data_IF_777644592015
#
_entry.id   IF_777644592015
#
_cell.length_a   1.000
_cell.length_b   1.000
_cell.length_c   1.000
_cell.angle_alpha   90.00
_cell.angle_beta   90.00
_cell.angle_gamma   90.00
#
_symmetry.space_group_name_H-M   'P 1'
#
loop_
_entity.id
_entity.type
_entity.pdbx_description
1 polymer ?
#
# COMPACT_ATOMS: atom_id res chain seq x y z
N UNK A 1 -5.07 7.59 -6.01
CA UNK A 1 -6.60 7.20 -6.50
C UNK A 1 -6.99 5.82 -5.66
N UNK A 2 -5.81 4.94 -5.40
CA UNK A 2 -6.44 3.34 -4.68
C UNK A 2 -6.90 3.62 -3.89
N UNK A 3 -6.30 4.07 -2.97
CA UNK A 3 -6.62 4.46 -0.95
C UNK A 3 -8.38 4.83 -0.85
N UNK A 4 -8.72 5.93 -1.56
CA UNK A 4 -9.42 6.57 -1.86
C UNK A 4 -10.70 5.77 -2.67
N UNK A 5 -10.60 5.09 -3.37
CA UNK A 5 -11.55 4.26 -3.75
C UNK A 5 -11.87 3.09 -3.35
N UNK A 6 -11.05 2.41 -2.05
CA UNK A 6 -10.77 1.62 -1.76
C UNK A 6 -11.98 1.83 0.08
N UNK A 7 -11.44 3.22 0.68
CA UNK A 7 -11.82 3.71 1.15
C UNK A 7 -13.65 4.03 1.41
N UNK A 8 -14.00 4.42 -0.23
CA UNK A 8 -14.90 4.61 -0.58
C UNK A 8 -15.89 2.85 -0.76
N UNK A 9 -15.53 2.09 -0.74
CA UNK A 9 -15.79 0.31 -1.20
C UNK A 9 -16.21 -0.01 0.32
N UNK A 10 -15.06 0.63 1.08
CA UNK A 10 -15.07 0.00 2.74
C UNK A 10 -16.49 0.47 3.34
N UNK A 11 -16.53 2.30 3.04
CA UNK A 11 -17.74 2.90 3.50
C UNK A 11 -19.07 2.60 3.20
N UNK A 12 -19.05 2.08 2.09
CA UNK A 12 -20.65 1.40 1.55
C UNK A 12 -20.43 0.17 2.29
N UNK A 13 -19.83 -0.87 2.39
CA UNK A 13 -19.65 -2.39 2.66
C UNK A 13 -19.99 -2.06 4.10
N UNK A 14 -19.43 -0.92 5.13
CA UNK A 14 -19.81 -0.54 6.55
C UNK A 14 -21.29 -0.06 6.65
N UNK A 15 -21.63 0.58 5.33
CA UNK A 15 -23.34 0.89 6.15
C UNK A 15 -24.17 0.10 5.36
N UNK A 16 -23.97 -0.88 4.42
CA UNK A 16 -24.53 -2.24 4.17
C UNK A 16 -24.34 -2.83 5.46
N UNK A 17 -23.07 -3.69 6.12
CA UNK A 17 -23.38 -4.24 7.30
C UNK A 17 -24.24 -3.83 8.52
N UNK A 18 -24.05 -2.28 8.94
CA UNK A 18 -24.90 -1.83 9.86
C UNK A 18 -26.62 -1.75 9.20
N UNK A 19 -26.95 -2.02 8.35
CA UNK A 19 -28.62 -1.72 8.13
C UNK A 19 -28.74 -3.28 7.97
N UNK A 20 -28.32 -4.37 7.82
CA UNK A 20 -28.02 -5.52 8.11
C UNK A 20 -27.74 -6.36 9.11
N UNK A 21 -26.98 -5.55 10.00
CA UNK A 21 -27.00 -5.94 11.43
C UNK A 21 -27.61 -6.79 11.72
N UNK A 22 -28.94 -6.93 11.80
CA UNK A 22 -30.19 -7.75 12.92
C UNK A 22 -30.46 -8.48 12.06
N UNK A 23 -30.14 -8.84 10.50
CA UNK A 23 -31.25 -9.68 9.47
C UNK A 23 -30.48 -11.33 10.02
N UNK A 24 -31.04 -12.10 10.41
CA UNK A 24 -30.67 -13.63 10.28
C UNK A 24 -30.59 -14.05 8.89
N UNK A 25 -29.41 -14.76 8.98
CA UNK A 25 -29.41 -15.78 7.73
C UNK A 25 -28.69 -17.27 8.31
N UNK A 26 -28.76 -17.99 7.45
CA UNK A 26 -28.15 -19.43 7.31
C UNK A 26 -26.52 -19.14 7.43
N UNK A 27 -25.81 -19.85 8.56
CA UNK A 27 -24.41 -20.52 8.26
C UNK A 27 -23.63 -21.19 7.52
N UNK A 28 -22.89 -20.31 6.77
CA UNK A 28 -22.46 -21.86 5.96
C UNK A 28 -20.62 -22.37 6.67
N UNK A 29 -20.22 -23.70 6.86
CA UNK A 29 -18.90 -24.02 7.16
C UNK A 29 -18.78 -25.36 5.90
N UNK A 30 -17.72 -25.23 5.30
CA UNK A 30 -17.46 -26.56 4.25
C UNK A 30 -18.85 -26.38 3.15
N UNK A 31 -19.27 -24.72 3.23
CA UNK A 31 -20.08 -25.03 2.40
C UNK A 31 -21.51 -25.52 2.82
N UNK A 32 -21.85 -26.04 3.66
CA UNK A 32 -22.92 -26.73 4.44
C UNK A 32 -23.24 -25.70 5.73
N UNK A 33 -24.78 -26.18 5.51
CA UNK A 33 -25.83 -25.47 6.92
C UNK A 33 -25.24 -25.38 8.33
N UNK A 34 -24.70 -24.60 8.76
CA UNK A 34 -24.09 -24.32 9.86
C UNK A 34 -25.00 -23.60 11.09
N UNK A 35 -24.24 -22.78 12.04
CA UNK A 35 -25.40 -22.01 12.96
C UNK A 35 -25.42 -20.55 12.62
N UNK A 36 -26.77 -19.97 12.51
CA UNK A 36 -27.39 -18.48 12.27
C UNK A 36 -25.86 -17.55 12.44
N UNK A 37 -25.95 -16.30 11.74
CA UNK A 37 -25.16 -15.69 11.57
C UNK A 37 -26.42 -14.54 11.34
N UNK A 38 -25.96 -12.91 10.74
CA UNK A 38 -26.33 -12.15 10.41
C UNK A 38 -25.95 -11.46 9.11
N UNK A 39 -26.67 -11.26 8.25
CA UNK A 39 -25.98 -10.57 6.61
C UNK A 39 -24.91 -9.88 7.19
N UNK A 40 -25.54 -8.80 8.13
CA UNK A 40 -24.24 -7.40 8.19
C UNK A 40 -23.16 -8.24 8.90
N UNK A 41 -23.25 -9.07 10.04
CA UNK A 41 -21.90 -9.81 10.72
C UNK A 41 -21.11 -10.78 9.26
N UNK A 42 -21.74 -11.18 8.32
CA UNK A 42 -20.80 -11.55 7.46
C UNK A 42 -20.16 -10.64 6.35
N UNK A 43 -20.60 -9.67 6.02
CA UNK A 43 -20.36 -8.55 5.60
C UNK A 43 -18.81 -7.67 6.04
N UNK A 44 -19.36 -7.77 7.52
CA UNK A 44 -18.24 -7.57 8.52
C UNK A 44 -17.16 -8.47 8.30
N UNK A 45 -16.86 -9.81 7.88
CA UNK A 45 -15.47 -10.54 7.86
C UNK A 45 -14.95 -10.20 6.18
N UNK A 46 -16.14 -9.64 5.89
CA UNK A 46 -15.15 -8.44 4.28
C UNK A 46 -14.57 -7.63 4.34
N UNK A 47 -14.71 -6.51 5.31
CA UNK A 47 -14.84 -5.42 5.72
C UNK A 47 -13.33 -5.61 6.64
N UNK A 48 -13.38 -6.13 7.10
CA UNK A 48 -12.10 -6.53 8.20
C UNK A 48 -11.21 -6.55 7.28
N UNK A 49 -11.08 -7.64 6.22
CA UNK A 49 -9.84 -7.59 5.21
C UNK A 49 -9.80 -6.58 4.44
N UNK A 50 -10.60 -5.72 3.84
CA UNK A 50 -10.74 -4.66 3.10
C UNK A 50 -9.56 -3.78 4.40
N UNK A 51 -10.03 -3.33 5.52
CA UNK A 51 -9.26 -2.95 6.73
C UNK A 51 -7.86 -3.06 6.48
N UNK A 52 -7.60 -4.26 6.51
CA UNK A 52 -6.45 -4.61 6.53
C UNK A 52 -5.53 -4.30 5.52
N UNK A 53 -5.88 -4.43 4.13
CA UNK A 53 -5.39 -3.88 2.36
C UNK A 53 -5.19 -2.75 3.02
N UNK A 54 -6.50 -1.64 3.36
CA UNK A 54 -6.39 -0.39 3.08
C UNK A 54 -4.67 0.15 3.99
N UNK A 55 -4.95 -0.45 5.06
CA UNK A 55 -3.42 -0.39 6.26
C UNK A 55 -2.56 -0.16 5.24
N UNK A 56 -1.88 -1.62 4.69
CA UNK A 56 -1.31 -2.05 3.95
C UNK A 56 -0.79 -1.25 3.00
N UNK A 57 -1.52 -0.38 2.05
CA UNK A 57 -1.20 0.41 0.93
C UNK A 57 -0.89 1.10 1.43
N UNK A 58 -1.14 1.85 2.44
CA UNK A 58 -1.27 3.17 3.17
C UNK A 58 -0.14 3.26 3.72
N UNK A 59 0.38 2.28 4.36
CA UNK A 59 1.71 1.76 5.08
C UNK A 59 3.13 1.88 3.39
N UNK A 60 2.41 1.20 2.43
CA UNK A 60 3.87 1.06 1.29
C UNK A 60 3.85 1.97 0.44
N UNK A 61 2.65 3.13 0.54
CA UNK A 61 2.70 4.70 0.21
C UNK A 61 3.41 5.39 0.87
N UNK A 62 3.36 5.32 2.07
CA UNK A 62 4.19 6.37 2.69
C UNK A 62 5.56 5.89 3.63
N UNK A 63 5.97 4.66 3.11
CA UNK A 63 7.29 4.21 3.07
C UNK A 63 8.38 4.38 1.74
N UNK A 64 7.48 4.87 0.75
CA UNK A 64 8.79 5.31 -0.71
C UNK A 64 8.91 6.02 -0.33
N UNK A 65 10.42 6.13 -0.91
CA UNK A 65 11.50 6.66 -0.72
C UNK A 65 11.47 7.39 -1.98
N UNK A 66 12.30 8.93 -2.21
CA UNK A 66 13.06 9.20 -3.26
C UNK A 66 14.75 8.56 -3.79
N UNK A 67 14.83 7.94 -5.28
CA UNK A 67 16.19 7.70 -5.27
C UNK A 67 17.10 8.72 -5.42
N UNK A 68 16.61 9.81 -5.44
CA UNK A 68 17.32 11.05 -5.50
C UNK A 68 18.38 11.19 -6.71
N UNK A 69 19.34 12.04 -6.31
CA UNK A 69 20.82 12.30 -7.46
C UNK A 69 22.02 11.42 -6.63
N UNK A 70 22.14 9.96 -7.42
CA UNK A 70 22.67 9.07 -6.82
C UNK A 70 24.15 8.75 -8.05
N UNK A 71 23.95 9.27 -9.23
CA UNK A 71 25.17 8.64 -10.06
C UNK A 71 24.82 7.38 -10.59
N UNK A 72 25.86 7.12 -11.29
CA UNK A 72 25.56 5.83 -12.61
C UNK A 72 25.46 4.63 -11.35
N UNK A 73 26.31 4.52 -10.42
CA UNK A 73 26.83 3.32 -9.60
C UNK A 73 26.35 3.82 -8.44
N UNK A 74 25.81 4.77 -7.87
CA UNK A 74 25.32 5.25 -6.39
C UNK A 74 26.14 6.10 -5.66
N UNK A 75 27.38 6.03 -6.28
CA UNK A 75 28.45 6.76 -5.55
C UNK A 75 28.51 8.52 -5.22
N UNK A 76 27.82 9.23 -6.44
CA UNK A 76 27.75 10.50 -6.45
C UNK A 76 28.60 11.09 -7.00
N UNK A 77 29.68 10.21 -7.58
CA UNK A 77 31.02 10.94 -8.07
C UNK A 77 31.02 11.89 -8.57
N UNK A 78 30.14 11.76 -10.07
CA UNK A 78 29.85 13.20 -10.76
C UNK A 78 29.82 14.26 -10.22
N UNK A 79 28.57 14.39 -9.14
CA UNK A 79 28.07 15.42 -8.50
C UNK A 79 28.97 15.67 -7.67
N UNK A 80 29.86 14.98 -7.18
CA UNK A 80 31.54 15.44 -6.24
C UNK A 80 32.29 16.33 -7.08
N UNK A 81 32.46 15.93 -8.13
CA UNK A 81 33.15 16.46 -8.95
C UNK A 81 32.93 17.66 -9.53
N UNK A 82 31.29 17.89 -9.98
CA UNK A 82 30.72 19.22 -10.39
C UNK A 82 30.58 20.43 -9.35
N UNK A 83 30.84 20.08 -7.70
CA UNK A 83 30.85 20.89 -6.66
C UNK A 83 32.65 20.80 -6.21
N UNK A 84 33.30 20.61 -6.93
CA UNK A 84 34.83 20.42 -6.14
C UNK A 84 35.09 19.71 -5.28
N UNK A 85 34.61 18.83 -4.66
CA UNK A 85 34.77 18.15 -3.82
C UNK A 85 34.01 17.76 -2.89
N UNK A 86 32.73 19.16 -2.41
CA UNK A 86 32.18 19.52 -1.78
C UNK A 86 30.70 18.54 -1.18
N UNK A 87 31.44 17.45 -0.70
CA UNK A 87 30.41 16.64 0.09
C UNK A 87 29.00 17.09 0.47
N UNK A 88 28.77 18.31 1.22
CA UNK A 88 27.75 18.64 1.62
C UNK A 88 27.19 19.46 0.60
N UNK A 89 27.20 20.12 -0.55
CA UNK A 89 26.92 20.54 -1.83
C UNK A 89 25.96 19.54 -2.45
N UNK A 90 26.54 18.48 -2.13
CA UNK A 90 25.89 17.22 -3.09
C UNK A 90 24.82 17.15 -2.19
N UNK A 91 24.87 16.40 -0.76
CA UNK A 91 23.67 16.05 0.52
C UNK A 91 22.50 17.10 -0.14
N UNK A 92 22.88 18.49 0.25
CA UNK A 92 22.10 19.55 -0.10
C UNK A 92 21.32 19.63 -1.64
N UNK A 93 21.93 19.29 -2.57
CA UNK A 93 21.11 18.82 -3.92
C UNK A 93 20.28 18.01 -3.72
N UNK A 94 20.80 16.48 -2.80
CA UNK A 94 19.75 15.49 -2.64
C UNK A 94 18.41 15.67 -2.12
N UNK A 95 18.28 16.55 -0.95
CA UNK A 95 17.29 16.75 -0.43
C UNK A 95 16.97 17.62 -1.05
N UNK A 96 16.86 18.70 -2.02
CA UNK A 96 16.58 19.97 -2.67
C UNK A 96 15.51 18.93 -4.10
N UNK A 97 16.36 18.14 -4.51
CA UNK A 97 15.49 17.40 -5.71
C UNK A 97 14.72 16.76 -5.07
N UNK A 98 14.31 15.97 -4.21
CA UNK A 98 13.80 14.97 -3.34
C UNK A 98 12.23 15.86 -2.79
N UNK A 99 12.66 16.75 -1.94
CA UNK A 99 11.52 17.74 -1.70
C UNK A 99 10.87 18.56 -2.95
N UNK A 100 11.41 18.86 -4.16
CA UNK A 100 11.31 19.32 -5.31
C UNK A 100 10.18 17.84 -5.78
N UNK A 101 10.46 16.98 -5.77
CA UNK A 101 9.60 15.44 -6.71
C UNK A 101 8.49 15.08 -5.17
N UNK A 102 7.97 16.07 -4.26
CA UNK A 102 7.53 15.89 -3.37
C UNK A 102 7.31 14.74 -2.31
N UNK A 103 8.92 14.19 -2.12
CA UNK A 103 8.99 12.88 -1.31
C UNK A 103 9.68 14.17 0.01
N UNK A 104 9.22 13.14 1.23
CA UNK A 104 9.73 13.62 2.75
C UNK A 104 11.72 13.07 2.60
N UNK A 105 11.15 11.68 2.03
CA UNK A 105 12.70 11.05 2.41
C UNK A 105 12.93 10.49 1.06
N UNK A 106 14.97 10.01 0.92
CA UNK A 106 15.09 9.07 0.11
C UNK A 106 15.84 8.14 0.40
N UNK A 107 16.59 7.54 -0.17
CA UNK A 107 17.65 6.44 -0.20
C UNK A 107 18.92 6.89 -0.23
N UNK A 108 19.47 6.39 1.25
CA UNK A 108 21.01 6.82 1.16
C UNK A 108 21.95 6.13 0.99
N UNK A 109 21.46 4.95 0.41
CA UNK A 109 21.96 3.92 -0.56
C UNK A 109 21.44 3.37 -1.02
N UNK A 110 22.20 3.23 -2.25
CA UNK A 110 21.65 2.72 -4.03
C UNK A 110 22.72 2.26 -4.69
N UNK A 111 22.00 1.24 -6.00
CA UNK A 111 23.32 1.05 -6.29
C UNK A 111 23.01 2.21 -7.75
N UNK A 112 22.74 1.93 -9.04
CA UNK A 112 22.47 2.68 -10.33
C UNK A 112 20.66 3.20 -10.06
N UNK A 113 19.91 2.41 -9.51
CA UNK A 113 18.30 2.70 -9.43
C UNK A 113 18.05 2.63 -8.03
N UNK A 114 16.78 1.89 -7.56
CA UNK A 114 16.82 1.69 -6.09
C UNK A 114 16.49 0.16 -5.99
N UNK A 115 16.30 0.35 -4.68
CA UNK A 115 16.27 -1.78 -4.71
C UNK A 115 15.17 -2.18 -5.03
N UNK A 116 15.16 -3.07 -6.04
CA UNK A 116 14.20 -3.99 -6.96
C UNK A 116 12.99 -4.52 -5.82
N UNK A 117 13.28 -4.91 -4.37
CA UNK A 117 12.48 -5.14 -3.56
C UNK A 117 11.52 -4.17 -2.82
N UNK A 118 11.63 -3.25 -3.57
CA UNK A 118 10.54 -2.21 -3.46
C UNK A 118 9.39 -2.08 -4.30
N UNK A 119 9.60 -2.84 -5.35
CA UNK A 119 8.74 -2.85 -6.18
C UNK A 119 8.12 -4.37 -5.83
N UNK A 120 8.66 -5.41 -5.17
CA UNK A 120 7.89 -6.11 -4.60
C UNK A 120 6.84 -6.18 -3.57
N UNK A 121 7.97 -5.08 -2.59
CA UNK A 121 6.67 -4.40 -1.75
C UNK A 121 5.55 -3.83 -1.90
N UNK A 122 5.85 -3.31 -2.64
CA UNK A 122 4.59 -2.32 -3.57
C UNK A 122 3.37 -3.76 -4.46
N UNK A 123 3.90 -4.54 -4.68
CA UNK A 123 3.29 -5.77 -5.82
C UNK A 123 2.05 -6.54 -4.13
N UNK A 124 3.34 -7.15 -3.65
CA UNK A 124 3.03 -8.12 -2.39
C UNK A 124 1.30 -7.39 -1.60
N UNK A 125 1.48 -5.96 -1.08
CA UNK A 125 0.12 -5.09 -0.82
C UNK A 125 -1.04 -5.70 -2.03
N UNK A 126 -0.91 -5.13 -3.20
CA UNK A 126 -2.18 -5.46 -4.47
C UNK A 126 -2.25 -6.80 -4.37
N UNK A 127 -1.02 -8.05 -4.31
CA UNK A 127 -1.56 -9.27 -4.63
C UNK A 127 -2.44 -9.96 -3.48
N UNK A 128 -2.30 -8.90 -1.97
CA UNK A 128 -3.34 -9.08 -0.83
C UNK A 128 -4.82 -8.66 -1.32
N UNK A 129 -4.73 -7.49 -1.15
CA UNK A 129 -5.70 -7.09 -1.74
C UNK A 129 -6.63 -7.92 -3.02
N UNK A 130 -6.09 -8.36 -4.32
CA UNK A 130 -6.31 -9.49 -5.04
C UNK A 130 -7.25 -10.64 -4.27
N UNK A 131 -6.11 -11.15 -3.26
CA UNK A 131 -6.75 -12.09 -2.71
C UNK A 131 -8.14 -11.72 -1.53
N UNK A 132 -8.30 -10.79 -1.00
CA UNK A 132 -9.13 -10.26 -0.28
C UNK A 132 -10.65 -9.97 -1.41
N UNK A 133 -10.25 -9.29 -2.77
CA UNK A 133 -11.23 -9.55 -3.90
C UNK A 133 -11.83 -10.54 -4.14
N UNK A 134 -11.19 -11.44 -4.33
CA UNK A 134 -11.37 -12.83 -5.11
C UNK A 134 -12.22 -13.53 -4.00
N UNK A 135 -11.96 -13.59 -2.54
CA UNK A 135 -12.14 -14.20 -1.31
C UNK A 135 -14.37 -13.38 -0.96
N UNK A 136 -14.54 -12.35 -1.60
CA UNK A 136 -15.55 -11.52 -1.32
C UNK A 136 -16.46 -11.73 -2.67
N UNK A 137 -16.07 -11.50 -3.71
CA UNK A 137 -16.48 -12.04 -4.88
C UNK A 137 -17.10 -13.85 -5.01
N UNK A 138 -18.64 -13.88 -4.89
CA UNK A 138 -19.29 -14.99 -4.86
C UNK A 138 -18.89 -15.45 -6.16
N UNK A 139 -17.91 -16.08 -6.59
CA UNK A 139 -18.28 -17.29 -8.05
C UNK A 139 -18.81 -17.97 -7.45
N UNK A 140 -20.45 -18.34 -8.12
CA UNK A 140 -21.75 -18.74 -8.02
C UNK A 140 -22.17 -18.73 -6.56
#
# INVERSE_FOLDING_TARGET
>A
MLLSKLASVIQRLAKFARENRSLPTLGFTHLQPAQLTTVGKRATLWLQDLLMDERAIRRARNDLRFRGVKGTTGTQASFLQLFNGNKEKVKQLDALVTKMAGFEKYYTVTGQTYSRKVDIECLNVLSSLGATVHKVSPLK
#
